data_IF_708573119765
#
_entry.id   IF_708573119765
#
_cell.length_a   1.000
_cell.length_b   1.000
_cell.length_c   1.000
_cell.angle_alpha   90.00
_cell.angle_beta   90.00
_cell.angle_gamma   90.00
#
_symmetry.space_group_name_H-M   'P 1'
#
loop_
_entity.id
_entity.type
_entity.pdbx_description
1 polymer ?
#
# COMPACT_ATOMS: atom_id res chain seq x y z
N UNK A 1 9.99 -12.93 17.89
CA UNK A 1 8.84 -14.29 17.80
C UNK A 1 7.78 -13.83 17.23
N UNK A 2 8.08 -14.81 16.27
CA UNK A 2 6.20 -14.36 15.49
C UNK A 2 5.62 -15.16 16.65
N UNK A 3 4.63 -14.27 16.96
CA UNK A 3 3.16 -14.98 17.72
C UNK A 3 2.56 -15.99 17.02
N UNK A 4 2.34 -17.02 18.44
CA UNK A 4 1.62 -18.03 17.90
C UNK A 4 0.39 -17.95 17.48
N UNK A 5 -0.20 -16.71 17.57
CA UNK A 5 -1.73 -16.19 17.23
C UNK A 5 -1.48 -16.12 15.75
N UNK A 6 -0.61 -15.81 15.24
CA UNK A 6 -1.10 -15.70 13.29
C UNK A 6 -1.60 -17.03 13.02
N UNK A 7 -2.51 -16.80 12.84
CA UNK A 7 -3.08 -18.26 12.28
C UNK A 7 -4.02 -17.95 10.52
N UNK A 8 -3.47 -19.37 9.76
CA UNK A 8 -4.17 -19.33 8.33
C UNK A 8 -5.81 -18.99 8.32
N UNK A 9 -6.09 -18.14 7.69
CA UNK A 9 -7.69 -17.77 7.41
C UNK A 9 -8.41 -18.72 7.12
N UNK A 10 -7.61 -20.06 6.36
CA UNK A 10 -8.43 -20.95 5.59
C UNK A 10 -9.73 -20.91 4.78
N UNK A 11 -8.94 -19.66 3.98
CA UNK A 11 -10.36 -19.17 3.52
C UNK A 11 -10.37 -19.92 2.01
N UNK A 12 -10.17 -20.70 1.95
CA UNK A 12 -10.18 -21.66 0.46
C UNK A 12 -9.62 -20.99 -0.99
N UNK A 13 -9.21 -20.02 -0.76
CA UNK A 13 -8.64 -19.11 -1.50
C UNK A 13 -7.22 -19.77 -1.80
N UNK A 14 -6.40 -19.51 -3.25
CA UNK A 14 -4.97 -19.96 -2.89
C UNK A 14 -3.86 -18.93 -3.75
N UNK A 15 -3.11 -19.54 -3.99
CA UNK A 15 -2.19 -18.48 -5.03
C UNK A 15 -2.59 -18.65 -6.90
N UNK A 16 -3.44 -19.38 -7.02
CA UNK A 16 -4.22 -19.49 -8.44
C UNK A 16 -5.54 -18.64 -8.14
N UNK A 17 -5.97 -18.25 -7.01
CA UNK A 17 -7.09 -17.69 -7.20
C UNK A 17 -7.01 -16.03 -7.65
N UNK A 18 -8.05 -15.68 -8.87
CA UNK A 18 -8.41 -14.50 -9.10
C UNK A 18 -8.83 -13.34 -8.49
N UNK A 19 -8.63 -12.50 -8.15
CA UNK A 19 -9.29 -11.82 -7.68
C UNK A 19 -10.48 -11.52 -7.70
N UNK A 20 -11.28 -11.37 -8.77
CA UNK A 20 -12.60 -11.40 -9.12
C UNK A 20 -13.46 -12.62 -8.31
N UNK A 21 -12.71 -13.52 -7.92
CA UNK A 21 -13.45 -14.78 -7.64
C UNK A 21 -13.21 -14.14 -5.74
N UNK A 22 -12.74 -13.46 -5.21
CA UNK A 22 -12.22 -13.37 -3.95
C UNK A 22 -12.81 -12.49 -3.57
N UNK A 23 -13.42 -11.74 -4.36
CA UNK A 23 -14.32 -10.36 -4.23
C UNK A 23 -15.66 -10.83 -4.73
N UNK A 24 -16.10 -12.29 -5.30
CA UNK A 24 -17.37 -12.57 -5.74
C UNK A 24 -18.55 -12.10 -4.86
N UNK A 25 -19.66 -11.58 -4.97
CA UNK A 25 -21.02 -11.26 -4.03
C UNK A 25 -20.72 -10.07 -3.04
N UNK A 26 -18.98 -9.79 -3.17
CA UNK A 26 -18.55 -8.43 -2.19
C UNK A 26 -19.29 -6.97 -3.17
N UNK A 27 -19.88 -6.28 -2.40
CA UNK A 27 -19.69 -5.04 -2.86
C UNK A 27 -19.41 -4.15 -1.39
N UNK A 28 -18.70 -3.39 -2.23
CA UNK A 28 -17.96 -2.41 -1.44
C UNK A 28 -17.78 -0.53 -2.03
N UNK A 29 -19.01 -0.53 -2.31
CA UNK A 29 -19.78 0.50 -2.84
C UNK A 29 -20.28 1.80 -1.63
N UNK A 30 -19.22 2.73 -1.66
CA UNK A 30 -19.11 4.03 -0.12
C UNK A 30 -17.98 3.70 0.51
N UNK A 31 -17.21 2.92 0.12
CA UNK A 31 -16.31 2.46 0.65
C UNK A 31 -14.78 3.37 -0.11
N UNK A 32 -14.00 3.95 1.01
CA UNK A 32 -12.76 4.52 0.21
C UNK A 32 -11.78 3.53 0.64
N UNK A 33 -10.71 3.32 -0.58
CA UNK A 33 -9.29 2.25 -0.59
C UNK A 33 -8.25 3.15 -0.69
N UNK A 34 -7.20 3.21 -0.61
CA UNK A 34 -5.73 3.70 -0.85
C UNK A 34 -5.06 2.40 -1.34
N UNK A 35 -4.07 2.74 -2.28
CA UNK A 35 -3.16 1.23 -2.66
C UNK A 35 -2.06 1.88 -3.14
N UNK A 36 -1.06 1.91 -2.33
CA UNK A 36 0.33 2.12 -2.68
C UNK A 36 0.94 1.33 -3.63
N UNK A 37 1.57 1.66 -4.63
CA UNK A 37 2.32 0.97 -6.04
C UNK A 37 1.16 0.52 -6.93
N UNK A 38 -0.48 0.95 -6.75
CA UNK A 38 -1.77 0.28 -7.49
C UNK A 38 -1.50 0.63 -8.57
N UNK A 39 -0.73 1.36 -9.52
CA UNK A 39 -0.52 1.56 -10.87
C UNK A 39 0.18 0.18 -11.64
N UNK A 40 1.01 -0.70 -10.92
CA UNK A 40 1.62 -1.01 -11.59
C UNK A 40 1.91 -3.02 -10.93
N UNK A 41 2.30 -3.62 -11.64
CA UNK A 41 2.66 -5.04 -11.05
C UNK A 41 1.52 -5.41 -10.35
N UNK A 42 1.44 -6.36 -9.29
CA UNK A 42 0.48 -6.82 -8.30
C UNK A 42 -0.72 -5.51 -8.10
N UNK A 43 -0.27 -4.49 -7.97
CA UNK A 43 -1.16 -3.49 -7.40
C UNK A 43 -2.00 -3.09 -8.32
N UNK A 44 -1.68 -3.26 -9.94
CA UNK A 44 -3.13 -2.66 -10.47
C UNK A 44 -4.01 -3.38 -10.46
N UNK A 45 -3.91 -5.13 -10.57
CA UNK A 45 -5.03 -6.09 -10.42
C UNK A 45 -5.54 -5.96 -9.26
N UNK A 46 -4.99 -5.32 -8.00
CA UNK A 46 -5.38 -5.04 -6.65
C UNK A 46 -6.44 -3.78 -7.29
N UNK A 47 -6.13 -2.39 -7.70
CA UNK A 47 -6.54 -1.24 -8.07
C UNK A 47 -7.95 -1.87 -9.01
N UNK A 48 -7.76 -2.73 -9.71
CA UNK A 48 -8.68 -2.90 -10.56
C UNK A 48 -10.02 -3.85 -10.12
N UNK A 49 -9.69 -4.61 -8.94
CA UNK A 49 -10.36 -5.64 -8.49
C UNK A 49 -11.46 -5.03 -7.52
N UNK A 50 -10.96 -4.03 -6.65
CA UNK A 50 -11.31 -2.93 -5.61
C UNK A 50 -12.15 -2.08 -6.36
N UNK A 51 -11.82 -1.70 -7.29
CA UNK A 51 -12.80 -0.51 -8.25
C UNK A 51 -13.93 -1.16 -8.82
N UNK A 52 -13.89 -2.74 -9.26
CA UNK A 52 -14.96 -3.13 -9.83
C UNK A 52 -15.91 -3.62 -8.77
N UNK A 53 -15.29 -4.07 -7.71
CA UNK A 53 -16.19 -3.90 -6.71
C UNK A 53 -17.04 -3.04 -6.10
N UNK A 54 -16.89 -1.64 -6.64
CA UNK A 54 -17.29 -1.19 -6.45
C UNK A 54 -16.66 0.31 -5.14
N UNK A 55 -15.40 -0.03 -4.91
CA UNK A 55 -14.55 0.95 -4.24
C UNK A 55 -14.50 2.23 -4.75
N UNK A 56 -14.21 3.41 -3.97
CA UNK A 56 -13.69 4.63 -4.67
C UNK A 56 -12.20 4.29 -3.79
N UNK A 57 -11.22 3.90 -5.27
CA UNK A 57 -10.05 3.80 -5.06
C UNK A 57 -8.80 5.05 -5.32
N UNK A 58 -7.71 4.93 -4.51
CA UNK A 58 -7.11 6.22 -4.30
C UNK A 58 -5.77 6.27 -4.91
N UNK A 59 -4.67 6.09 -5.61
CA UNK A 59 -3.60 5.95 -5.71
C UNK A 59 -2.23 7.25 -5.71
N UNK A 60 -2.13 6.85 -4.23
CA UNK A 60 -0.78 7.92 -4.33
C UNK A 60 0.28 7.07 -4.94
N UNK A 61 1.21 8.21 -6.01
CA UNK A 61 1.90 7.79 -7.16
C UNK A 61 3.20 9.00 -6.85
N UNK A 62 4.84 8.34 -7.11
CA UNK A 62 5.52 9.30 -7.41
C UNK A 62 5.57 9.61 -8.91
N UNK A 63 4.53 9.20 -9.80
CA UNK A 63 4.70 9.50 -10.86
C UNK A 63 3.31 9.74 -11.54
N UNK A 64 2.35 10.70 -11.03
CA UNK A 64 0.88 10.60 -11.56
C UNK A 64 1.15 10.42 -12.64
N UNK A 65 1.52 11.02 -13.98
CA UNK A 65 1.48 10.67 -15.32
C UNK A 65 1.67 9.68 -16.07
N UNK A 66 2.66 8.57 -15.14
CA UNK A 66 2.55 7.35 -15.54
C UNK A 66 1.43 6.41 -15.36
N UNK A 67 1.19 6.84 -13.81
CA UNK A 67 -0.26 6.00 -12.49
C UNK A 67 -1.05 6.71 -14.22
N UNK A 68 -1.87 7.52 -14.24
CA UNK A 68 -3.18 8.15 -15.48
C UNK A 68 -3.11 7.30 -16.42
N UNK A 69 -1.62 7.08 -16.87
CA UNK A 69 -1.86 6.28 -18.35
C UNK A 69 -2.21 4.32 -17.95
N UNK A 70 -1.71 4.17 -16.92
CA UNK A 70 -1.38 2.51 -16.37
C UNK A 70 -3.01 2.22 -16.56
N UNK A 71 -3.52 3.26 -15.22
CA UNK A 71 -4.84 2.86 -15.06
C UNK A 71 -5.75 3.79 -15.10
N UNK A 72 -6.02 3.74 -16.87
CA UNK A 72 -7.30 4.66 -17.78
C UNK A 72 -7.97 3.44 -17.95
N UNK A 73 -9.04 3.79 -17.96
CA UNK A 73 -10.22 2.84 -17.87
C UNK A 73 -10.69 2.34 -17.07
N UNK A 74 -9.80 1.96 -16.01
CA UNK A 74 -10.29 1.41 -14.73
C UNK A 74 -10.10 2.34 -13.35
N UNK A 75 -9.95 3.33 -13.40
CA UNK A 75 -10.05 4.68 -12.27
C UNK A 75 -10.52 6.37 -12.43
N UNK A 76 -10.83 6.73 -11.89
CA UNK A 76 -10.57 8.27 -12.20
C UNK A 76 -9.43 9.03 -12.14
N UNK A 77 -8.87 9.71 -12.70
CA UNK A 77 -7.70 10.54 -12.89
C UNK A 77 -7.50 11.58 -11.43
N UNK A 78 -8.08 11.58 -11.09
CA UNK A 78 -8.47 13.01 -10.16
C UNK A 78 -8.37 11.85 -8.62
N UNK A 79 -8.68 10.43 -9.04
CA UNK A 79 -8.15 9.80 -7.73
C UNK A 79 -6.88 9.55 -7.38
N UNK A 80 -5.98 9.86 -8.33
CA UNK A 80 -4.10 9.67 -8.79
C UNK A 80 -3.40 10.92 -8.21
N UNK A 81 -3.08 10.63 -7.03
CA UNK A 81 -2.45 12.12 -6.10
C UNK A 81 -0.75 11.94 -6.16
N UNK A 82 0.01 12.81 -6.14
CA UNK A 82 1.46 13.06 -5.84
C UNK A 82 1.94 12.13 -4.45
N UNK A 83 2.73 11.14 -4.15
CA UNK A 83 3.32 10.77 -2.89
C UNK A 83 4.94 10.11 -3.14
N UNK A 84 5.51 10.20 -2.68
CA UNK A 84 6.63 9.81 -2.78
C UNK A 84 6.93 8.97 -0.97
N UNK A 85 6.96 7.49 -1.25
CA UNK A 85 7.27 7.11 0.05
C UNK A 85 8.55 6.95 0.96
N UNK A 86 9.50 7.52 -0.09
CA UNK A 86 10.79 7.93 0.67
C UNK A 86 10.78 9.24 1.05
N UNK A 87 9.83 9.98 0.75
CA UNK A 87 10.06 11.67 1.29
C UNK A 87 8.70 11.77 2.33
N UNK A 88 9.12 12.02 3.45
CA UNK A 88 8.37 11.95 4.43
C UNK A 88 7.45 13.54 4.74
N UNK A 89 7.93 14.52 4.14
CA UNK A 89 7.41 15.45 3.90
C UNK A 89 6.01 15.34 2.91
N UNK A 90 6.19 14.27 1.61
CA UNK A 90 5.78 14.11 0.72
C UNK A 90 4.71 13.23 1.05
N UNK A 91 5.07 12.28 1.52
CA UNK A 91 3.49 11.51 2.81
C UNK A 91 2.73 12.50 3.48
N UNK A 92 3.15 13.36 4.09
CA UNK A 92 2.29 14.18 5.42
C UNK A 92 1.55 15.00 3.96
N UNK A 93 1.81 15.78 3.29
CA UNK A 93 1.14 16.85 2.56
C UNK A 93 -0.11 15.65 1.95
N UNK A 94 0.18 14.37 1.20
CA UNK A 94 -0.67 13.46 0.86
C UNK A 94 -1.85 12.85 1.87
N UNK A 95 -0.86 12.64 3.49
CA UNK A 95 -2.40 12.44 4.37
C UNK A 95 -3.05 13.56 4.49
N UNK A 96 -3.12 14.77 4.98
CA UNK A 96 -3.34 16.22 5.31
C UNK A 96 -4.65 16.33 4.24
N UNK A 97 -4.18 15.92 2.59
CA UNK A 97 -5.25 16.19 2.06
C UNK A 97 -5.90 15.00 2.30
N UNK A 98 -5.68 13.89 2.44
CA UNK A 98 -7.04 12.71 2.62
C UNK A 98 -7.96 12.74 4.11
N UNK A 99 -7.13 13.09 4.87
CA UNK A 99 -7.79 13.61 6.08
C UNK A 99 -8.76 15.20 6.37
N UNK A 100 -8.68 16.03 5.23
CA UNK A 100 -9.26 16.84 4.86
C UNK A 100 -10.65 16.22 4.60
N UNK A 101 -10.22 15.46 2.98
CA UNK A 101 -11.42 15.36 2.27
C UNK A 101 -12.51 14.02 1.63
N UNK A 102 -11.72 13.19 2.63
CA UNK A 102 -11.70 11.52 2.29
C UNK A 102 -12.35 10.63 3.84
N UNK A 103 -13.42 9.73 3.58
CA UNK A 103 -13.36 9.16 4.84
C UNK A 103 -12.46 7.99 4.45
N UNK A 104 -11.79 7.34 4.82
CA UNK A 104 -10.75 6.26 4.86
C UNK A 104 -11.22 4.82 4.90
N UNK A 105 -11.39 3.77 4.52
CA UNK A 105 -11.60 2.42 5.05
C UNK A 105 -10.78 1.28 4.89
N UNK A 106 -9.94 1.45 3.93
CA UNK A 106 -9.10 0.37 3.42
C UNK A 106 -7.52 0.70 3.00
N UNK A 107 -6.96 0.47 3.64
CA UNK A 107 -5.42 0.87 3.26
C UNK A 107 -4.44 -0.20 2.87
N UNK A 108 -3.71 -0.04 1.92
CA UNK A 108 -3.07 -1.03 1.04
C UNK A 108 -1.97 -1.24 1.30
N UNK A 109 -1.04 -1.45 2.07
CA UNK A 109 0.59 -0.88 1.90
C UNK A 109 1.25 -1.99 0.83
N UNK A 110 0.95 -1.92 -0.61
CA UNK A 110 1.57 -2.81 -1.44
C UNK A 110 2.65 -2.24 -2.18
N UNK A 111 2.99 -0.65 -2.12
CA UNK A 111 4.46 -0.52 -2.96
C UNK A 111 5.71 -1.21 -2.53
N UNK A 112 6.47 -1.79 -3.12
CA UNK A 112 7.94 -1.95 -2.99
C UNK A 112 9.00 -2.02 -4.04
N UNK A 113 10.36 -1.89 -3.89
CA UNK A 113 11.07 -1.39 -4.21
C UNK A 113 12.05 -3.13 -4.40
N UNK A 114 13.07 -3.49 -4.75
CA UNK A 114 13.49 -5.17 -4.84
C UNK A 114 15.16 -4.88 -5.93
N UNK A 115 16.12 -4.93 -5.44
CA UNK A 115 17.27 -4.93 -6.12
C UNK A 115 17.38 -4.02 -7.26
N UNK A 116 17.24 -2.64 -6.24
CA UNK A 116 17.77 -1.70 -7.10
C UNK A 116 18.90 -0.79 -7.13
N UNK A 117 19.58 0.00 -7.64
CA UNK A 117 20.98 0.41 -6.99
C UNK A 117 21.37 1.09 -6.24
N UNK A 118 22.18 0.40 -5.17
CA UNK A 118 22.27 1.29 -3.98
C UNK A 118 22.33 2.84 -4.04
N UNK A 119 21.23 3.12 -3.04
CA UNK A 119 21.25 4.82 -2.70
C UNK A 119 20.33 4.96 -0.93
N UNK A 120 20.36 5.87 -0.94
CA UNK A 120 19.82 6.89 0.39
C UNK A 120 18.65 7.94 -0.01
N UNK A 121 18.20 8.05 1.11
CA UNK A 121 17.32 9.30 1.11
C UNK A 121 17.77 10.23 1.73
N UNK A 122 17.46 11.79 1.59
CA UNK A 122 17.68 12.66 2.22
C UNK A 122 18.29 12.49 3.59
N UNK A 123 17.60 11.64 4.36
CA UNK A 123 17.51 11.29 5.87
C UNK A 123 19.09 10.06 6.15
N UNK A 124 19.61 9.90 4.99
CA UNK A 124 20.71 8.83 5.10
C UNK A 124 19.74 7.60 4.92
N UNK A 125 18.81 7.07 4.91
CA UNK A 125 18.03 6.09 5.21
C UNK A 125 18.61 4.84 3.63
N UNK A 126 18.72 3.94 4.03
CA UNK A 126 18.79 2.60 2.40
C UNK A 126 17.51 3.52 1.63
N UNK A 127 17.58 3.16 0.41
CA UNK A 127 16.42 3.45 -0.48
C UNK A 127 15.26 2.51 -0.06
N UNK A 128 15.13 0.90 -0.19
CA UNK A 128 14.41 0.14 -0.04
C UNK A 128 14.07 -0.22 0.94
N UNK A 129 14.77 0.32 2.36
CA UNK A 129 14.21 -0.03 3.62
C UNK A 129 13.04 1.50 4.14
N UNK A 130 13.43 2.56 3.66
CA UNK A 130 12.66 3.95 3.47
C UNK A 130 11.60 3.32 2.48
N UNK A 131 11.35 3.23 1.46
CA UNK A 131 9.87 2.89 0.82
C UNK A 131 9.63 2.14 1.47
N UNK A 132 10.24 0.44 1.25
CA UNK A 132 9.41 -0.55 1.90
C UNK A 132 8.46 -0.65 3.26
N UNK A 133 9.24 0.26 4.29
CA UNK A 133 8.83 0.33 5.42
C UNK A 133 8.64 1.42 6.11
N UNK A 134 9.53 2.14 6.15
CA UNK A 134 9.86 3.81 6.92
C UNK A 134 8.22 4.39 6.34
N UNK A 135 7.89 4.64 4.90
CA UNK A 135 7.24 5.08 4.41
C UNK A 135 5.74 5.13 4.80
N UNK A 136 5.53 3.61 5.10
CA UNK A 136 4.33 2.81 4.90
C UNK A 136 4.21 3.28 6.44
N UNK A 137 4.65 2.66 7.51
CA UNK A 137 4.71 2.80 8.92
C UNK A 137 4.41 4.51 8.83
N UNK A 138 5.13 5.25 8.06
CA UNK A 138 4.78 6.35 8.44
C UNK A 138 2.88 7.10 8.22
N UNK A 139 2.61 6.91 7.06
CA UNK A 139 1.91 6.81 6.51
C UNK A 139 0.77 6.13 6.77
N UNK A 140 1.19 5.05 7.49
CA UNK A 140 -0.21 4.18 8.39
C UNK A 140 -0.53 5.25 9.64
N UNK A 141 0.27 5.59 10.01
CA UNK A 141 0.62 6.15 11.69
C UNK A 141 -0.27 7.47 11.60
N UNK A 142 0.07 8.38 10.41
CA UNK A 142 -0.76 9.51 10.05
C UNK A 142 -2.29 9.06 9.68
N UNK A 143 -2.67 7.77 9.17
CA UNK A 143 -4.21 7.72 8.75
C UNK A 143 -4.63 7.08 9.56
N UNK A 144 -4.22 6.16 10.44
CA UNK A 144 -5.05 5.27 11.24
C UNK A 144 -5.87 6.23 12.15
N UNK A 145 -5.88 7.29 12.79
CA UNK A 145 -6.61 7.52 13.19
C UNK A 145 -7.94 7.98 12.91
N UNK A 146 -7.54 8.59 11.39
CA UNK A 146 -8.76 8.98 10.55
C UNK A 146 -9.37 7.89 9.46
N UNK A 147 -9.40 6.79 9.74
CA UNK A 147 -10.17 5.96 9.57
C UNK A 147 -11.52 5.78 10.04
N UNK A 148 -12.22 5.14 9.04
CA UNK A 148 -13.72 4.93 9.21
C UNK A 148 -13.86 3.35 9.85
N UNK A 149 -13.92 3.53 11.28
CA UNK A 149 -13.59 2.71 12.44
C UNK A 149 -15.35 1.66 12.26
N UNK A 150 -16.47 2.80 11.86
CA UNK A 150 -17.71 2.33 12.25
C UNK A 150 -18.07 1.17 11.49
N UNK A 151 -17.78 1.09 10.16
CA UNK A 151 -18.20 0.36 8.82
C UNK A 151 -16.76 -0.45 8.88
N UNK A 152 -16.06 -0.85 9.73
CA UNK A 152 -14.82 -1.81 9.67
C UNK A 152 -13.44 -1.45 9.03
N UNK A 153 -12.85 -0.52 8.59
CA UNK A 153 -11.42 0.05 8.64
C UNK A 153 -10.53 -1.74 8.63
N UNK A 154 -9.46 -1.33 7.67
CA UNK A 154 -8.87 -2.00 7.49
C UNK A 154 -7.74 -1.84 6.76
N UNK A 155 -6.11 -2.62 7.34
CA UNK A 155 -5.02 -2.31 6.86
C UNK A 155 -4.56 -3.00 6.71
N UNK A 156 -3.84 -2.92 5.09
CA UNK A 156 -3.36 -4.52 4.39
C UNK A 156 -1.59 -4.28 4.46
N UNK A 157 -0.53 -5.17 4.94
CA UNK A 157 0.35 -4.31 5.36
C UNK A 157 1.48 -5.96 3.87
N UNK A 158 1.56 -5.55 2.28
CA UNK A 158 2.43 -6.75 1.97
C UNK A 158 4.01 -7.38 2.74
N UNK A 159 3.46 -8.47 2.62
CA UNK A 159 4.87 -9.27 3.33
C UNK A 159 5.58 -9.85 1.99
N UNK A 160 6.97 -10.72 2.16
CA UNK A 160 7.47 -11.15 1.23
C UNK A 160 7.63 -12.26 2.02
N UNK A 161 8.30 -13.63 1.02
CA UNK A 161 8.95 -14.92 1.51
C UNK A 161 10.47 -14.85 1.66
N UNK A 162 10.89 -13.52 1.85
CA UNK A 162 11.92 -13.35 1.91
C UNK A 162 12.38 -13.04 3.27
N UNK A 163 11.51 -12.57 4.31
CA UNK A 163 11.24 -12.66 5.79
C UNK A 163 11.95 -13.98 6.35
N UNK A 164 11.92 -14.82 5.71
CA UNK A 164 12.14 -16.41 5.94
C UNK A 164 13.84 -16.39 5.88
N UNK A 165 14.54 -16.01 5.27
CA UNK A 165 15.88 -16.05 4.88
C UNK A 165 16.95 -15.69 5.61
N UNK A 166 16.24 -14.39 6.54
CA UNK A 166 17.41 -13.96 7.87
C UNK A 166 16.36 -13.26 8.60
N UNK A 167 16.94 -13.15 10.12
CA UNK A 167 16.47 -11.74 10.94
C UNK A 167 16.80 -10.83 10.17
N UNK A 168 16.53 -9.16 11.28
CA UNK A 168 16.85 -8.38 10.81
C UNK A 168 18.31 -7.91 11.67
N UNK A 169 19.17 -7.37 11.01
CA UNK A 169 20.68 -7.23 10.95
C UNK A 169 20.37 -5.49 11.76
N UNK A 170 20.28 -6.00 13.25
CA UNK A 170 20.08 -4.71 14.06
C UNK A 170 21.53 -3.96 14.15
N UNK A 171 22.43 -4.38 14.38
CA UNK A 171 24.05 -4.11 14.20
C UNK A 171 24.17 -3.04 13.07
N UNK A 172 23.53 -3.46 11.76
CA UNK A 172 23.37 -2.72 10.45
C UNK A 172 22.50 -2.97 9.58
N UNK A 173 21.07 -1.70 10.20
CA UNK A 173 19.79 -1.83 9.24
C UNK A 173 20.06 -1.61 7.96
N UNK A 174 21.23 -0.08 7.40
CA UNK A 174 21.38 -0.03 6.33
C UNK A 174 22.16 -0.24 5.69
N UNK A 175 22.67 -2.04 5.78
CA UNK A 175 23.55 -2.90 5.18
C UNK A 175 24.65 -1.47 4.72
N UNK A 176 25.48 -0.82 5.44
CA UNK A 176 26.57 0.11 5.42
C UNK A 176 28.26 -0.73 5.45
N UNK A 177 28.06 -1.89 5.75
CA UNK A 177 29.39 -2.63 6.01
C UNK A 177 29.33 -3.67 5.35
#
# INVERSE_FOLDING_TARGET
>A
MISNDQKNLNSGFGAKSEPSEILDGINLSGKTAIVTGGYSGIGIETTRALSEAGASVIIPARRPEEAMVALDGIIPKDHIFEMDLSDLESIKRFTDLVKKNLSLNILINNAGIMACPESKTSNGWDLQFAVNHIGHFVLTHELVDSMDQSSGARIINLSSTAHKFSGICWDDIHFSN
#
